data_IF_691054639107
#
_entry.id   IF_691054639107
#
_cell.length_a   1.000
_cell.length_b   1.000
_cell.length_c   1.000
_cell.angle_alpha   90.00
_cell.angle_beta   90.00
_cell.angle_gamma   90.00
#
_symmetry.space_group_name_H-M   'P 1'
#
loop_
_entity.id
_entity.type
_entity.pdbx_description
1 polymer ?
#
# COMPACT_ATOMS: atom_id res chain seq x y z
N UNK A 1 8.88 9.22 -16.49
CA UNK A 1 9.37 7.66 -16.29
C UNK A 1 10.70 7.97 -15.67
N UNK A 2 10.68 7.30 -14.49
CA UNK A 2 11.93 7.06 -13.80
C UNK A 2 13.03 5.82 -13.79
N UNK A 3 13.57 5.95 -14.80
CA UNK A 3 14.36 4.96 -15.69
C UNK A 3 15.26 4.15 -14.90
N UNK A 4 15.79 5.11 -13.69
CA UNK A 4 16.85 4.92 -12.69
C UNK A 4 16.05 3.78 -11.31
N UNK A 5 15.28 4.52 -11.24
CA UNK A 5 14.16 3.67 -9.96
C UNK A 5 13.30 2.27 -10.49
N UNK A 6 13.45 2.49 -12.03
CA UNK A 6 12.59 1.48 -12.69
C UNK A 6 13.92 -0.09 -12.91
N UNK A 7 15.44 0.92 -12.75
CA UNK A 7 16.20 -0.36 -12.99
C UNK A 7 16.72 -0.98 -11.62
N UNK A 8 16.40 -0.21 -10.69
CA UNK A 8 17.02 -0.51 -9.51
C UNK A 8 15.71 -1.46 -9.05
N UNK A 9 14.16 -1.41 -8.84
CA UNK A 9 13.34 -2.00 -8.56
C UNK A 9 12.94 -3.51 -9.33
N UNK A 10 13.90 -3.31 -10.80
CA UNK A 10 14.29 -4.72 -11.43
C UNK A 10 15.22 -5.20 -10.55
N UNK A 11 16.08 -5.18 -9.79
CA UNK A 11 16.99 -5.68 -9.52
C UNK A 11 16.50 -6.78 -8.26
N UNK A 12 15.46 -6.32 -7.51
CA UNK A 12 14.12 -6.46 -6.57
C UNK A 12 13.34 -7.90 -7.49
N UNK A 13 13.27 -7.93 -8.32
CA UNK A 13 12.13 -8.20 -9.25
C UNK A 13 10.62 -7.71 -9.37
N UNK A 14 10.85 -6.43 -9.05
CA UNK A 14 9.42 -5.82 -9.07
C UNK A 14 9.76 -4.84 -10.25
N UNK A 15 8.51 -4.68 -10.61
CA UNK A 15 8.24 -4.04 -11.93
C UNK A 15 6.86 -3.10 -11.84
N UNK A 16 6.69 -2.19 -12.21
CA UNK A 16 5.31 -1.44 -12.96
C UNK A 16 4.20 -2.24 -13.69
N UNK A 17 3.08 -2.54 -13.69
CA UNK A 17 2.11 -3.10 -14.45
C UNK A 17 2.16 -1.28 -15.18
N UNK A 18 1.17 -1.67 -16.70
CA UNK A 18 1.07 -0.66 -17.82
C UNK A 18 -0.36 0.05 -16.69
N UNK A 19 -1.13 1.20 -17.15
CA UNK A 19 -1.95 1.73 -16.29
C UNK A 19 -2.49 3.04 -15.16
N UNK A 20 -3.50 3.10 -14.83
CA UNK A 20 -3.66 3.28 -13.16
C UNK A 20 -4.96 2.10 -12.88
N UNK A 21 -4.98 1.19 -11.61
CA UNK A 21 -5.90 0.58 -10.96
C UNK A 21 -7.74 1.29 -10.82
N UNK A 22 -8.13 0.47 -11.48
CA UNK A 22 -9.39 1.11 -10.66
C UNK A 22 -10.09 -0.20 -10.28
N UNK A 23 -10.50 0.00 -9.11
CA UNK A 23 -11.63 -0.97 -8.33
C UNK A 23 -13.08 -1.43 -8.91
N UNK A 24 -13.26 -2.41 -9.58
CA UNK A 24 -14.58 -2.78 -10.10
C UNK A 24 -15.46 -3.41 -8.83
N UNK A 25 -15.19 -3.71 -7.35
CA UNK A 25 -15.53 -4.31 -6.10
C UNK A 25 -15.77 -2.88 -5.25
N UNK A 26 -16.97 -2.27 -5.35
CA UNK A 26 -17.43 -0.91 -4.59
C UNK A 26 -17.08 -1.12 -2.76
N UNK A 27 -16.96 -2.58 -2.28
CA UNK A 27 -16.35 -2.64 -1.35
C UNK A 27 -14.82 -2.26 -0.82
N UNK A 28 -14.43 -2.85 -2.16
CA UNK A 28 -12.67 -2.04 -2.00
C UNK A 28 -12.38 -0.56 -2.22
N UNK A 29 -13.12 0.51 -2.45
CA UNK A 29 -13.15 1.10 -3.17
C UNK A 29 -13.48 2.83 -2.31
N UNK A 30 -13.57 3.87 -2.22
CA UNK A 30 -13.89 4.88 -1.25
C UNK A 30 -15.27 5.24 -2.18
N UNK A 31 -16.14 5.24 -1.48
CA UNK A 31 -17.70 5.44 -2.70
C UNK A 31 -17.56 6.85 -3.04
N UNK A 32 -17.89 6.45 -4.49
CA UNK A 32 -18.21 7.26 -5.83
C UNK A 32 -16.73 7.56 -6.45
N UNK A 33 -15.54 7.00 -5.96
CA UNK A 33 -14.25 6.61 -6.45
C UNK A 33 -13.47 5.80 -6.74
N UNK A 34 -13.90 4.84 -7.29
CA UNK A 34 -12.95 3.87 -7.75
C UNK A 34 -11.67 3.44 -7.66
N UNK A 35 -10.48 5.05 -7.99
CA UNK A 35 -9.64 5.07 -8.11
C UNK A 35 -8.69 5.05 -6.43
N UNK A 36 -9.73 5.49 -5.45
CA UNK A 36 -9.37 5.35 -4.22
C UNK A 36 -9.30 4.34 -3.70
N UNK A 37 -8.54 3.44 -3.80
CA UNK A 37 -8.66 1.79 -3.37
C UNK A 37 -8.70 1.97 -2.07
N UNK A 38 -9.13 0.72 -1.75
CA UNK A 38 -9.16 0.30 -0.15
C UNK A 38 -8.55 -1.62 -0.30
N UNK A 39 -7.33 -1.60 -0.44
CA UNK A 39 -6.95 -3.07 -0.94
C UNK A 39 -6.87 -3.75 0.46
N UNK A 40 -6.99 -5.11 0.00
CA UNK A 40 -6.89 -6.25 1.01
C UNK A 40 -5.47 -6.36 1.67
N UNK A 41 -5.11 -6.85 2.86
CA UNK A 41 -3.57 -7.09 3.79
C UNK A 41 -3.72 -8.48 2.85
N UNK A 42 -2.46 -9.15 1.92
CA UNK A 42 -2.25 -10.30 1.43
C UNK A 42 -2.33 -11.36 3.12
N UNK A 43 -2.69 -12.25 2.88
CA UNK A 43 -2.73 -13.38 3.58
C UNK A 43 -1.77 -14.36 4.11
N UNK A 44 -0.68 -14.22 2.93
CA UNK A 44 0.63 -15.35 2.92
C UNK A 44 1.96 -14.47 3.16
N UNK A 45 2.39 -13.58 4.11
CA UNK A 45 3.46 -12.83 3.78
C UNK A 45 4.38 -13.12 5.17
N UNK A 46 5.70 -13.80 5.01
CA UNK A 46 6.83 -14.44 5.63
C UNK A 46 7.70 -13.54 6.05
N UNK A 47 7.55 -11.86 5.34
CA UNK A 47 9.32 -10.99 5.71
C UNK A 47 8.55 -10.49 6.68
N UNK A 48 7.83 -10.93 8.04
CA UNK A 48 6.70 -10.22 8.99
C UNK A 48 6.35 -8.61 8.87
N UNK A 49 6.31 -7.99 7.96
CA UNK A 49 5.87 -6.66 7.77
C UNK A 49 4.46 -6.58 8.23
N UNK A 50 3.55 -7.43 8.16
CA UNK A 50 2.32 -7.45 8.62
C UNK A 50 2.03 -8.14 10.06
N UNK A 51 2.93 -8.58 10.71
CA UNK A 51 3.02 -9.05 11.89
C UNK A 51 1.99 -7.96 12.89
N UNK A 52 2.86 -6.88 12.75
CA UNK A 52 2.11 -6.02 13.80
C UNK A 52 0.90 -4.90 13.28
N UNK A 53 0.42 -4.93 11.88
CA UNK A 53 -0.11 -4.71 11.41
C UNK A 53 -2.40 -4.73 11.78
N UNK A 54 -2.76 -4.04 12.59
CA UNK A 54 -4.21 -4.27 12.63
C UNK A 54 -4.53 -4.12 11.42
N UNK A 55 -4.75 -5.57 10.68
CA UNK A 55 -5.84 -5.49 9.44
C UNK A 55 -6.99 -5.19 9.43
N UNK A 56 -7.49 -4.95 10.36
CA UNK A 56 -8.87 -4.34 10.43
C UNK A 56 -9.24 -2.93 10.17
N UNK A 57 -7.67 -2.24 10.06
CA UNK A 57 -7.60 -0.68 9.79
C UNK A 57 -7.51 -0.71 8.24
N UNK A 58 -8.56 -0.32 7.35
CA UNK A 58 -8.35 0.00 6.47
C UNK A 58 -7.27 0.66 5.70
N UNK A 59 -6.67 0.37 4.57
CA UNK A 59 -5.64 1.54 3.87
C UNK A 59 -5.83 2.27 2.68
N UNK A 60 -5.42 3.34 2.76
CA UNK A 60 -5.99 3.90 1.27
C UNK A 60 -5.18 4.36 0.27
N UNK A 61 -5.18 3.38 -0.92
CA UNK A 61 -4.12 4.13 -1.74
C UNK A 61 -5.21 5.22 -3.04
N UNK A 62 -4.46 5.94 -3.56
CA UNK A 62 -5.00 6.63 -4.53
C UNK A 62 -4.37 6.67 -5.55
N UNK A 63 -4.90 6.94 -6.64
CA UNK A 63 -4.13 6.74 -7.92
C UNK A 63 -3.33 5.80 -8.51
N UNK A 64 -3.62 4.48 -7.92
CA UNK A 64 -1.99 3.36 -7.63
C UNK A 64 -2.24 2.99 -9.30
N UNK A 65 -0.72 2.29 -9.26
CA UNK A 65 -0.42 1.29 -10.84
C UNK A 65 -0.26 -0.20 -9.88
N UNK A 66 -0.99 -0.90 -10.65
CA UNK A 66 -0.15 -2.30 -10.25
C UNK A 66 1.20 -2.32 -9.86
N UNK A 67 1.82 -3.51 -8.89
CA UNK A 67 3.52 -3.79 -9.44
C UNK A 67 3.23 -5.73 -9.56
N UNK A 68 4.44 -5.85 -10.58
CA UNK A 68 4.18 -7.10 -11.51
C UNK A 68 5.59 -7.91 -10.33
N UNK A 69 5.40 -8.82 -9.77
CA UNK A 69 6.37 -9.15 -9.12
C UNK A 69 7.09 -10.16 -9.90
N UNK A 70 8.20 -10.52 -10.18
CA UNK A 70 9.07 -11.57 -10.94
C UNK A 70 10.32 -11.85 -10.43
N UNK A 71 10.11 -13.73 -10.10
CA UNK A 71 10.75 -14.88 -9.54
C UNK A 71 12.11 -14.11 -10.12
N UNK A 72 13.25 -14.27 -9.19
CA UNK A 72 14.71 -14.02 -9.67
C UNK A 72 15.08 -15.33 -8.59
N UNK A 73 16.33 -15.81 -8.95
CA UNK A 73 17.13 -16.82 -8.07
C UNK A 73 17.21 -16.41 -6.87
N UNK A 74 17.70 -14.99 -6.53
CA UNK A 74 18.62 -14.67 -5.33
C UNK A 74 17.41 -13.70 -4.80
N UNK A 75 16.14 -13.14 -5.38
CA UNK A 75 15.26 -12.31 -4.65
C UNK A 75 14.10 -12.88 -4.22
N UNK A 76 13.86 -12.96 -3.14
CA UNK A 76 12.32 -13.07 -2.36
C UNK A 76 11.29 -11.96 -2.75
N UNK A 77 10.55 -11.90 -2.80
CA UNK A 77 9.17 -11.02 -3.18
C UNK A 77 7.88 -11.05 -3.03
N UNK A 78 7.02 -10.11 -2.42
CA UNK A 78 5.90 -10.46 -1.72
C UNK A 78 4.76 -9.72 -1.73
N UNK A 79 3.73 -9.95 -2.27
CA UNK A 79 2.63 -8.90 -2.12
C UNK A 79 2.31 -8.69 -0.68
N UNK A 80 2.30 -7.10 -0.45
CA UNK A 80 1.95 -6.97 1.24
C UNK A 80 0.19 -6.47 0.63
N UNK A 81 -0.10 -5.76 -0.02
CA UNK A 81 -1.42 -5.19 -0.54
C UNK A 81 -2.09 -5.53 -2.01
N UNK A 82 -2.88 -5.73 -1.65
CA UNK A 82 -3.72 -6.82 -3.14
C UNK A 82 -5.09 -6.06 -3.43
N UNK A 83 -5.82 -5.57 -4.93
CA UNK A 83 -6.85 -5.43 -4.88
C UNK A 83 -7.98 -6.41 -5.15
N UNK A 84 -9.03 -6.37 -5.09
CA UNK A 84 -9.93 -7.15 -5.30
C UNK A 84 -10.08 -8.13 -6.45
N UNK A 85 -10.54 -9.21 -7.23
CA UNK A 85 -10.40 -9.62 -8.64
C UNK A 85 -10.72 -9.24 -9.48
N UNK A 86 -11.86 -8.03 -8.78
CA UNK A 86 -12.96 -6.98 -10.04
C UNK A 86 -11.82 -6.24 -10.34
N UNK A 87 -10.87 -5.54 -9.65
CA UNK A 87 -10.11 -4.83 -10.32
C UNK A 87 -9.80 -4.82 -11.65
N UNK A 88 -9.17 -3.41 -12.68
CA UNK A 88 -8.62 -3.93 -13.98
C UNK A 88 -7.94 -2.65 -13.84
N UNK A 89 -6.95 -2.61 -14.90
CA UNK A 89 -5.75 -1.45 -15.20
C UNK A 89 -6.18 -0.35 -16.49
N UNK A 90 -6.57 0.71 -16.11
CA UNK A 90 -6.82 1.52 -17.70
C UNK A 90 -5.36 1.70 -18.18
N UNK A 91 -5.34 1.20 -19.22
CA UNK A 91 -3.89 1.64 -19.54
C UNK A 91 -3.68 2.99 -20.41
N UNK A 92 -4.61 3.36 -20.93
CA UNK A 92 -4.45 5.30 -20.75
C UNK A 92 -4.33 6.00 -19.63
N UNK A 93 -4.18 5.43 -18.69
CA UNK A 93 -3.65 5.72 -17.22
C UNK A 93 -3.92 7.02 -16.74
N UNK A 94 -3.57 8.41 -16.55
CA UNK A 94 -3.75 9.65 -16.44
C UNK A 94 -4.75 10.17 -17.76
N UNK A 95 -4.68 9.89 -18.66
CA UNK A 95 -5.06 10.38 -19.83
C UNK A 95 -6.53 9.74 -20.06
N UNK A 96 -6.88 8.76 -19.19
CA UNK A 96 -8.06 7.87 -19.21
C UNK A 96 -9.30 8.99 -19.28
N UNK A 97 -10.68 8.62 -20.15
CA UNK A 97 -11.41 9.55 -20.18
C UNK A 97 -12.86 8.81 -19.73
N UNK A 98 -12.86 7.67 -19.59
CA UNK A 98 -13.84 6.75 -18.86
C UNK A 98 -13.25 5.89 -17.71
N UNK A 99 -14.04 5.87 -16.67
CA UNK A 99 -13.82 4.70 -15.25
C UNK A 99 -14.11 3.27 -15.77
N UNK A 100 -14.68 3.04 -16.67
CA UNK A 100 -15.40 1.98 -17.42
C UNK A 100 -14.53 1.03 -17.97
N UNK A 101 -14.10 -0.36 -17.41
CA UNK A 101 -13.48 -1.31 -18.60
C UNK A 101 -13.22 -1.02 -20.05
N UNK A 102 -12.66 -1.10 -20.88
CA UNK A 102 -12.54 -1.47 -22.09
C UNK A 102 -11.84 -2.58 -22.51
N UNK A 103 -11.77 -2.61 -23.80
CA UNK A 103 -11.33 -3.89 -24.56
C UNK A 103 -10.09 -3.76 -24.51
N UNK A 104 -8.57 -4.32 -23.61
CA UNK A 104 -7.24 -4.24 -23.99
C UNK A 104 -6.92 -3.50 -22.11
N UNK A 105 -7.91 -3.11 -21.13
CA UNK A 105 -7.36 -2.86 -19.95
C UNK A 105 -7.33 -4.58 -19.10
N UNK A 106 -6.16 -5.02 -18.66
CA UNK A 106 -5.80 -5.67 -17.88
C UNK A 106 -6.23 -5.79 -16.80
N UNK A 107 -6.95 -7.52 -16.44
CA UNK A 107 -8.04 -7.90 -15.16
C UNK A 107 -7.07 -8.04 -13.71
N UNK A 108 -7.85 -7.56 -13.11
CA UNK A 108 -6.83 -7.90 -11.62
C UNK A 108 -7.17 -9.45 -11.04
N UNK A 109 -6.18 -9.67 -9.69
CA UNK A 109 -6.11 -8.69 -8.61
C UNK A 109 -4.71 -8.12 -8.97
N UNK A 110 -4.44 -6.75 -8.81
CA UNK A 110 -2.92 -5.99 -8.79
C UNK A 110 -2.59 -6.24 -7.40
N UNK A 111 -1.29 -6.41 -7.20
CA UNK A 111 -0.18 -5.75 -6.01
C UNK A 111 -0.03 -4.84 -6.36
N UNK A 112 -0.54 -3.71 -5.12
CA UNK A 112 -0.30 -2.22 -4.92
C UNK A 112 0.74 -1.74 -3.83
N UNK A 113 1.57 -3.08 -2.92
CA UNK A 113 2.68 -2.90 -2.17
C UNK A 113 3.20 -4.20 -2.37
N UNK A 114 4.39 -4.20 -2.18
CA UNK A 114 5.38 -5.52 -2.63
C UNK A 114 6.86 -5.22 -1.67
N UNK A 115 6.75 -5.85 -0.92
CA UNK A 115 8.15 -6.33 -0.35
C UNK A 115 9.12 -7.53 -0.74
N UNK A 116 10.46 -6.60 -1.14
CA UNK A 116 11.42 -7.50 -1.80
C UNK A 116 13.04 -7.59 -0.79
N UNK A 117 13.35 -8.85 -0.86
CA UNK A 117 14.85 -9.01 -0.56
C UNK A 117 15.65 -9.86 -1.33
N UNK A 118 16.90 -9.50 -1.69
CA UNK A 118 17.96 -9.94 -2.18
C UNK A 118 18.69 -10.69 -1.10
N UNK A 119 18.72 -12.01 -1.27
CA UNK A 119 19.51 -13.34 -0.39
C UNK A 119 21.02 -12.73 -0.26
N UNK A 120 21.58 -12.41 -0.94
CA UNK A 120 22.79 -12.42 -1.28
C UNK A 120 23.23 -11.22 -0.88
N UNK A 121 22.64 -10.03 -1.24
CA UNK A 121 23.39 -8.61 -0.51
C UNK A 121 22.41 -8.25 0.90
N UNK A 122 21.48 -9.01 1.30
CA UNK A 122 20.36 -8.83 2.44
C UNK A 122 19.79 -7.55 2.35
N UNK A 123 20.22 -6.66 1.47
CA UNK A 123 19.44 -5.46 0.98
C UNK A 123 17.47 -5.63 0.92
N UNK A 124 17.41 -4.51 1.47
CA UNK A 124 15.33 -5.15 1.11
C UNK A 124 14.77 -3.73 0.91
N UNK A 125 13.90 -3.94 0.23
CA UNK A 125 13.15 -2.84 -0.01
C UNK A 125 11.47 -2.85 0.08
N UNK A 126 10.78 -2.05 0.09
CA UNK A 126 9.29 -1.99 0.19
C UNK A 126 8.50 -0.93 -0.70
N UNK A 127 8.35 -1.10 -1.60
CA UNK A 127 7.40 -0.53 -2.79
C UNK A 127 5.97 -0.58 -2.27
N UNK A 128 5.25 0.97 -2.35
CA UNK A 128 4.29 1.69 -2.78
C UNK A 128 3.97 2.23 -3.50
N UNK A 129 3.18 1.83 -4.44
CA UNK A 129 3.04 2.95 -5.87
C UNK A 129 1.78 3.73 -5.22
N UNK A 130 2.08 4.23 -4.55
CA UNK A 130 1.25 5.56 -4.02
C UNK A 130 2.00 6.68 -3.41
N UNK A 131 1.58 8.04 -4.08
CA UNK A 131 2.37 9.49 -4.29
C UNK A 131 2.02 9.84 -2.78
N UNK A 132 0.05 9.85 -2.31
CA UNK A 132 -0.45 10.43 -1.22
C UNK A 132 -0.26 9.61 -0.03
N UNK A 133 0.20 8.58 0.19
CA UNK A 133 -0.05 8.19 1.00
C UNK A 133 0.37 8.56 2.70
N UNK A 134 0.99 9.21 2.58
CA UNK A 134 1.13 10.21 3.58
C UNK A 134 0.59 11.25 3.92
N UNK A 135 -0.45 11.88 2.96
CA UNK A 135 -1.44 12.72 3.43
C UNK A 135 -2.40 12.78 4.69
N UNK A 136 -2.00 13.87 5.49
CA UNK A 136 -2.81 14.34 6.90
C UNK A 136 -4.20 13.95 7.08
N UNK A 137 -4.60 14.74 5.40
CA UNK A 137 -6.33 14.32 5.66
C UNK A 137 -6.82 12.88 5.29
N UNK A 138 -5.93 11.94 5.20
CA UNK A 138 -6.22 10.72 4.45
C UNK A 138 -6.15 10.25 6.50
N UNK A 139 -5.42 10.80 6.93
CA UNK A 139 -4.83 9.91 8.47
C UNK A 139 -6.16 10.07 9.10
N UNK A 140 -6.48 11.10 9.32
CA UNK A 140 -7.97 11.35 9.65
C UNK A 140 -9.05 10.41 9.82
N UNK A 141 -9.37 10.26 8.62
CA UNK A 141 -9.82 9.38 7.87
C UNK A 141 -10.01 7.66 8.11
N UNK A 142 -8.58 7.75 7.51
CA UNK A 142 -7.99 6.17 8.00
C UNK A 142 -6.75 6.22 8.53
N UNK A 143 -6.45 5.81 9.52
CA UNK A 143 -5.14 5.55 10.52
C UNK A 143 -4.50 4.24 9.76
N UNK A 144 -5.50 3.60 9.49
CA UNK A 144 -4.45 2.37 8.94
C UNK A 144 -3.20 2.65 7.86
N UNK A 145 -3.21 3.95 7.23
CA UNK A 145 -1.80 4.10 6.38
C UNK A 145 -1.03 4.59 7.26
N UNK A 146 -1.32 4.85 8.34
CA UNK A 146 -0.45 5.42 8.88
C UNK A 146 0.41 4.46 9.71
N UNK A 147 -0.64 3.50 10.39
CA UNK A 147 0.24 1.92 10.82
C UNK A 147 1.28 0.85 10.18
N UNK A 148 0.15 0.99 8.49
CA UNK A 148 1.03 0.54 7.46
C UNK A 148 2.37 0.92 7.60
N UNK A 149 2.49 2.49 7.47
CA UNK A 149 3.75 2.54 6.94
C UNK A 149 4.82 2.54 8.03
N UNK A 150 4.37 2.55 9.49
CA UNK A 150 5.02 2.39 10.47
C UNK A 150 5.95 0.75 10.74
N UNK A 151 4.50 0.23 10.06
CA UNK A 151 5.07 -1.15 10.23
C UNK A 151 6.15 -2.15 8.97
N UNK A 152 5.93 -1.19 7.98
CA UNK A 152 6.67 -0.92 6.91
C UNK A 152 8.55 -0.77 7.01
N UNK A 153 8.41 0.89 7.89
CA UNK A 153 9.64 1.61 8.28
C UNK A 153 10.30 0.39 9.36
N UNK A 154 9.70 -0.06 10.42
CA UNK A 154 10.22 -0.69 11.40
C UNK A 154 10.86 -2.48 10.79
N UNK A 155 10.20 -2.53 9.88
CA UNK A 155 10.94 -4.14 9.13
C UNK A 155 11.93 -3.47 8.77
N UNK A 156 12.14 -2.74 8.18
CA UNK A 156 13.75 -2.04 6.72
C UNK A 156 14.47 -1.72 8.24
N UNK A 157 14.15 -0.97 9.31
CA UNK A 157 15.02 -0.63 10.31
C UNK A 157 15.94 -1.49 11.36
N UNK A 158 15.97 -2.63 10.81
CA UNK A 158 16.42 -3.91 12.02
C UNK A 158 16.76 -3.74 12.98
N UNK A 159 15.41 -3.26 13.90
CA UNK A 159 15.28 -3.22 15.33
C UNK A 159 14.25 -4.16 15.20
N UNK A 160 15.10 -4.96 16.41
CA UNK A 160 14.68 -6.07 16.95
C UNK A 160 13.43 -6.24 18.09
N UNK A 161 13.08 -4.96 18.27
CA UNK A 161 11.64 -4.57 18.86
C UNK A 161 11.61 -2.86 19.40
N UNK A 162 10.65 -2.92 18.39
CA UNK A 162 10.23 -1.71 18.64
C UNK A 162 8.68 -1.65 19.65
N UNK A 163 8.30 -1.47 20.30
CA UNK A 163 7.00 -1.55 21.06
C UNK A 163 6.24 -0.48 19.89
N UNK A 164 5.80 -0.41 19.23
CA UNK A 164 4.45 0.10 19.10
C UNK A 164 3.73 1.38 19.58
N UNK A 165 4.04 2.03 20.27
CA UNK A 165 3.52 3.27 21.10
C UNK A 165 2.24 3.51 20.60
N UNK A 166 1.28 3.43 20.86
CA UNK A 166 -0.20 3.65 20.74
C UNK A 166 -0.30 4.45 20.80
N UNK A 167 -0.90 5.88 20.10
CA UNK A 167 -1.43 7.04 20.44
C UNK A 167 -2.49 7.56 20.83
N UNK A 168 -2.24 7.82 22.73
CA UNK A 168 -3.33 7.50 23.43
C UNK A 168 -4.04 9.03 23.05
N UNK A 169 -5.43 8.80 22.76
CA UNK A 169 -6.08 10.15 22.88
C UNK A 169 -5.84 10.56 24.00
N UNK A 170 -5.45 12.18 23.99
CA UNK A 170 -5.70 12.80 25.48
C UNK A 170 -6.98 13.72 25.73
N UNK A 171 -7.68 12.87 26.19
CA UNK A 171 -8.87 12.92 26.88
C UNK A 171 -8.61 14.25 28.04
N UNK A 172 -9.11 15.83 27.34
CA UNK A 172 -9.01 16.56 28.19
C UNK A 172 -9.88 17.14 29.40
N UNK A 173 -9.73 16.73 30.53
CA UNK A 173 -9.99 16.84 31.91
C UNK A 173 -10.86 18.11 32.06
N UNK A 174 -12.37 18.46 32.05
CA UNK A 174 -12.99 19.68 32.03
C UNK A 174 -12.28 20.29 33.09
N UNK A 175 -11.90 21.82 32.94
CA UNK A 175 -10.90 22.03 34.48
C UNK A 175 -12.72 22.37 34.84
N UNK A 176 -12.87 22.45 36.74
CA UNK A 176 -13.60 22.11 37.51
C UNK A 176 -13.17 24.30 38.15
N UNK A 177 -13.89 25.01 37.40
CA UNK A 177 -14.24 26.34 38.02
C UNK A 177 -14.56 26.35 39.48
N UNK A 178 -14.07 26.34 40.55
CA UNK A 178 -14.97 26.40 41.51
C UNK A 178 -14.77 28.56 41.80
N UNK A 179 -16.47 28.10 41.97
CA UNK A 179 -17.12 29.63 42.04
C UNK A 179 -16.51 30.21 43.81
N UNK A 180 -15.86 31.19 43.81
CA UNK A 180 -15.85 31.59 45.13
C UNK A 180 -16.75 32.54 45.45
#
# INVERSE_FOLDING_TARGET
RTPNLDALLAEFGLSRTEGLVVEGDSSHSMNGYPTYLLPDYASAVESGVLDNVDKNRGVLLQMAQGIALTETEDVISEALLTTSAEAYSKTAGYEMTTLTQEDGDPDGPFTLAAYARNENTEAEVIWIDCGNMDNEGIYQVLPGNVTFLQACATTLAFEESTTLIESKALEAAPLEVSNS
#
